data_IF_245389109604
#
_entry.id   IF_245389109604
#
_cell.length_a   1.000
_cell.length_b   1.000
_cell.length_c   1.000
_cell.angle_alpha   90.00
_cell.angle_beta   90.00
_cell.angle_gamma   90.00
#
_symmetry.space_group_name_H-M   'P 1'
#
loop_
_entity.id
_entity.type
_entity.pdbx_description
1 polymer ?
#
# COMPACT_ATOMS: atom_id res chain seq x y z
N UNK A 1 13.34 12.93 -14.44
CA UNK A 1 13.32 11.30 -14.69
C UNK A 1 13.51 11.10 -12.86
N UNK A 2 12.55 10.64 -12.30
CA UNK A 2 12.89 10.22 -10.96
C UNK A 2 13.48 9.02 -11.26
N UNK A 3 14.93 8.62 -10.81
CA UNK A 3 15.21 7.32 -10.30
C UNK A 3 14.97 6.86 -9.71
N UNK A 4 14.07 6.15 -9.28
CA UNK A 4 14.04 5.26 -8.05
C UNK A 4 14.80 3.45 -8.55
N UNK A 5 15.68 3.88 -7.73
CA UNK A 5 16.68 2.03 -8.02
C UNK A 5 15.81 1.48 -8.00
N UNK A 6 15.21 1.12 -6.83
CA UNK A 6 14.47 0.20 -6.31
C UNK A 6 12.99 0.00 -6.48
N UNK A 7 12.65 -0.94 -7.94
CA UNK A 7 11.42 -1.12 -8.09
C UNK A 7 10.55 -1.75 -7.13
N UNK A 8 10.74 -1.89 -5.47
CA UNK A 8 9.94 -2.45 -4.75
C UNK A 8 9.62 -1.81 -3.70
N UNK A 9 10.48 -0.16 -3.89
CA UNK A 9 10.33 0.73 -3.01
C UNK A 9 8.75 1.81 -3.91
N UNK A 10 9.28 1.91 -5.06
CA UNK A 10 7.92 2.18 -6.76
C UNK A 10 6.69 1.66 -6.12
N UNK A 11 7.06 0.01 -6.04
CA UNK A 11 5.49 -0.63 -5.83
C UNK A 11 4.45 -0.56 -4.30
N UNK A 12 5.91 -0.43 -3.41
CA UNK A 12 5.38 -0.23 -2.36
C UNK A 12 4.51 1.31 -1.58
N UNK A 13 5.39 2.49 -2.27
CA UNK A 13 4.44 3.67 -2.10
C UNK A 13 3.17 3.50 -3.29
N UNK A 14 3.27 2.56 -4.52
CA UNK A 14 2.09 2.49 -5.00
C UNK A 14 0.90 1.95 -4.66
N UNK A 15 1.09 1.01 -3.77
CA UNK A 15 0.15 -0.19 -2.88
C UNK A 15 -0.49 1.01 -1.63
N UNK A 16 0.65 1.78 -1.17
CA UNK A 16 0.27 2.83 0.19
C UNK A 16 -1.01 3.95 -0.53
N UNK A 17 -0.44 4.33 -1.74
CA UNK A 17 -1.48 5.34 -1.93
C UNK A 17 -2.69 4.63 -2.47
N UNK A 18 -2.89 3.82 -3.42
CA UNK A 18 -4.44 3.16 -3.71
C UNK A 18 -4.66 2.72 -2.03
N UNK A 19 -4.15 2.25 -1.13
CA UNK A 19 -4.26 1.99 0.40
C UNK A 19 -5.26 2.73 1.08
N UNK A 20 -4.79 4.34 1.24
CA UNK A 20 -5.35 5.38 1.49
C UNK A 20 -6.32 5.74 0.55
N UNK A 21 -6.50 5.62 -0.53
CA UNK A 21 -7.74 6.15 -1.49
C UNK A 21 -9.00 5.27 -0.93
N UNK A 22 -8.51 3.89 -0.92
CA UNK A 22 -9.62 2.72 -0.92
C UNK A 22 -10.10 2.73 0.61
N UNK A 23 -9.13 3.37 2.01
CA UNK A 23 -9.54 3.38 3.13
C UNK A 23 -10.05 5.00 3.28
N UNK A 24 -9.88 5.86 2.69
CA UNK A 24 -10.69 7.43 2.50
C UNK A 24 -12.32 7.20 1.87
N UNK A 25 -12.39 6.39 0.78
CA UNK A 25 -13.40 5.30 0.26
C UNK A 25 -14.08 5.03 0.78
N UNK A 26 -13.84 3.82 1.55
CA UNK A 26 -14.66 3.00 2.54
C UNK A 26 -14.90 3.78 3.61
N UNK A 27 -14.40 5.30 4.52
CA UNK A 27 -14.78 5.98 5.41
C UNK A 27 -15.89 6.58 5.36
N UNK A 28 -15.91 7.33 3.66
CA UNK A 28 -17.11 7.98 3.34
C UNK A 28 -18.04 6.95 2.80
N UNK A 29 -18.00 6.15 2.01
CA UNK A 29 -18.97 4.82 2.37
C UNK A 29 -19.64 4.20 3.13
N UNK A 30 -19.00 4.69 4.41
CA UNK A 30 -19.69 4.24 5.88
C UNK A 30 -21.14 5.00 5.67
N UNK A 31 -21.03 5.78 5.36
CA UNK A 31 -22.43 6.91 5.66
C UNK A 31 -23.22 6.61 4.26
N UNK A 32 -22.66 6.16 3.46
CA UNK A 32 -23.09 6.53 1.85
C UNK A 32 -23.55 5.51 1.27
N UNK A 33 -23.11 4.54 1.28
CA UNK A 33 -22.98 3.04 0.71
C UNK A 33 -22.67 1.98 1.72
N UNK A 34 -23.20 2.01 2.57
CA UNK A 34 -22.56 1.27 4.12
C UNK A 34 -22.14 -0.59 3.51
N UNK A 35 -23.01 -1.40 2.44
CA UNK A 35 -23.01 -2.48 1.80
C UNK A 35 -21.47 -2.76 1.10
N UNK A 36 -21.05 -1.67 0.58
CA UNK A 36 -19.29 -1.48 0.51
C UNK A 36 -18.44 -1.19 1.14
N UNK A 37 -18.94 -0.27 2.11
CA UNK A 37 -17.97 -0.06 2.98
C UNK A 37 -16.96 -1.11 3.71
N UNK A 38 -17.30 -2.23 4.11
CA UNK A 38 -16.67 -3.34 4.59
C UNK A 38 -15.48 -3.59 3.56
N UNK A 39 -16.00 -3.83 2.93
CA UNK A 39 -14.89 -4.01 1.23
C UNK A 39 -13.95 -3.19 0.89
N UNK A 40 -14.01 -2.36 0.95
CA UNK A 40 -13.28 -0.99 0.46
C UNK A 40 -11.82 -1.04 1.61
N UNK A 41 -12.59 -0.38 2.81
CA UNK A 41 -12.08 -0.68 4.50
C UNK A 41 -11.21 -2.13 4.16
N UNK A 42 -11.31 -3.32 4.20
CA UNK A 42 -10.75 -4.51 3.74
C UNK A 42 -9.48 -4.02 2.66
N UNK A 43 -10.03 -3.94 1.92
CA UNK A 43 -8.78 -4.26 0.59
C UNK A 43 -8.01 -3.12 0.96
N UNK A 44 -8.01 -1.98 1.44
CA UNK A 44 -7.44 -0.93 1.55
C UNK A 44 -6.63 -0.93 2.72
N UNK A 45 -7.17 -1.86 3.92
CA UNK A 45 -5.69 -2.25 4.89
C UNK A 45 -5.05 -3.25 4.00
N UNK A 46 -5.87 -4.31 3.26
CA UNK A 46 -4.45 -5.13 2.68
C UNK A 46 -3.56 -4.81 1.90
N UNK A 47 -3.76 -4.07 1.04
CA UNK A 47 -3.32 -2.73 0.13
C UNK A 47 -2.07 -2.11 1.03
N UNK A 48 -2.86 -1.86 2.23
CA UNK A 48 -1.47 -1.25 3.05
C UNK A 48 -0.48 -1.97 3.20
N UNK A 49 -1.23 -3.31 3.75
CA UNK A 49 0.24 -4.84 4.26
C UNK A 49 0.72 -5.34 3.17
N UNK A 50 0.51 -5.13 1.49
CA UNK A 50 1.57 -5.24 1.04
C UNK A 50 2.47 -3.94 0.86
N UNK A 51 1.60 -3.20 1.03
CA UNK A 51 2.85 -1.94 0.89
C UNK A 51 4.14 -2.13 1.35
N UNK A 52 3.69 -2.60 3.37
CA UNK A 52 4.82 -2.74 4.03
C UNK A 52 5.48 -3.56 3.93
N UNK A 53 5.21 -4.68 3.22
CA UNK A 53 6.05 -6.02 3.28
C UNK A 53 6.76 -5.76 1.46
N UNK A 54 6.39 -4.80 0.78
CA UNK A 54 7.50 -4.39 -0.42
C UNK A 54 8.65 -3.81 0.62
N UNK A 55 8.47 -2.86 1.09
CA UNK A 55 9.34 -1.95 2.02
C UNK A 55 10.04 -3.18 2.70
N UNK A 56 9.58 -3.46 3.24
CA UNK A 56 10.70 -4.62 3.80
C UNK A 56 11.56 -5.66 3.47
N UNK A 57 10.73 -6.08 2.44
CA UNK A 57 11.65 -7.05 1.19
C UNK A 57 12.99 -5.77 0.69
N UNK A 58 12.40 -4.61 0.89
CA UNK A 58 13.71 -3.53 -0.09
C UNK A 58 14.59 -3.26 1.21
N UNK A 59 13.96 -3.10 2.20
CA UNK A 59 14.97 -3.10 3.06
C UNK A 59 16.04 -4.54 3.15
N UNK A 60 15.68 -5.68 3.26
CA UNK A 60 16.10 -6.23 3.81
C UNK A 60 17.12 -6.79 2.58
N UNK A 61 16.61 -6.02 1.07
CA UNK A 61 17.84 -6.34 -0.23
C UNK A 61 18.54 -5.77 0.23
N UNK A 62 18.59 -4.07 0.86
CA UNK A 62 19.66 -3.26 0.67
C UNK A 62 20.70 -3.68 1.81
N UNK A 63 20.20 -4.15 2.86
CA UNK A 63 20.88 -4.61 4.37
C UNK A 63 22.04 -6.14 3.98
N UNK A 64 20.95 -7.03 3.01
CA UNK A 64 21.72 -8.33 2.97
C UNK A 64 22.59 -8.26 1.63
N UNK A 65 22.51 -7.77 0.61
CA UNK A 65 23.61 -7.22 -0.19
C UNK A 65 24.64 -6.30 0.52
N UNK A 66 25.18 -7.11 1.51
CA UNK A 66 26.85 -6.72 1.66
C UNK A 66 27.79 -7.39 0.31
N UNK A 67 28.59 -6.16 -0.10
CA UNK A 67 29.60 -6.47 -1.06
C UNK A 67 29.79 -8.10 -1.62
#
# INVERSE_FOLDING_TARGET
MITIKNKFILLAAGFWLAGIALLLAGAWAKNNRPDIAGTLLTIGILAQAIGFGFLGFAIMQAVLKKK
#
